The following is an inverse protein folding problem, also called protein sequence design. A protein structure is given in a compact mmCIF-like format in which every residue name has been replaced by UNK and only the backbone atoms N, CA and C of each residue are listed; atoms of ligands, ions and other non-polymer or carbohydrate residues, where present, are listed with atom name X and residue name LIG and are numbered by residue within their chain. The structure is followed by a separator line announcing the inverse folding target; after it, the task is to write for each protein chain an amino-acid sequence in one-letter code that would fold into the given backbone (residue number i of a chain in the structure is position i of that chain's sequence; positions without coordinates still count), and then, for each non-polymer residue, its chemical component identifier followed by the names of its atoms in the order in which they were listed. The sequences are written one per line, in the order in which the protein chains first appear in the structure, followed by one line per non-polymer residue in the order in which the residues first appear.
data_IF_960814133401
#
_entry.id   IF_960814133401
#
_cell.length_a   1.000
_cell.length_b   1.000
_cell.length_c   1.000
_cell.angle_alpha   90.00
_cell.angle_beta   90.00
_cell.angle_gamma   90.00
#
_symmetry.space_group_name_H-M   'P 1'
#
loop_
_entity.id
_entity.type
_entity.pdbx_description
1 polymer ?
#
# COMPACT_ATOMS: atom_id res chain seq x y z
N UNK A 1 12.29 -7.07 -17.73
CA UNK A 1 13.54 -6.44 -17.62
C UNK A 1 14.38 -6.75 -16.00
N UNK A 2 15.45 -6.44 -15.87
CA UNK A 2 16.37 -7.20 -14.71
C UNK A 2 16.48 -6.05 -13.80
N UNK A 3 16.72 -6.19 -12.23
CA UNK A 3 15.67 -5.18 -11.35
C UNK A 3 16.85 -3.90 -11.50
N UNK A 4 18.13 -3.76 -11.52
CA UNK A 4 18.94 -2.73 -11.51
C UNK A 4 18.50 -1.46 -12.35
N UNK A 5 18.62 -2.53 -13.86
CA UNK A 5 18.05 -1.23 -14.52
C UNK A 5 16.65 -0.80 -14.58
N UNK A 6 16.00 -1.45 -14.40
CA UNK A 6 14.48 -1.08 -13.77
C UNK A 6 14.66 -0.08 -12.76
N UNK A 7 15.26 -0.43 -11.80
CA UNK A 7 15.69 0.70 -10.69
C UNK A 7 16.35 2.49 -11.24
N UNK A 8 17.36 2.05 -12.49
CA UNK A 8 17.78 3.09 -13.02
C UNK A 8 17.15 4.24 -13.79
N UNK A 9 16.20 3.06 -14.35
CA UNK A 9 15.01 3.57 -15.22
C UNK A 9 14.18 4.72 -14.53
N UNK A 10 13.74 4.40 -13.41
CA UNK A 10 12.99 4.95 -12.29
C UNK A 10 13.77 5.64 -11.27
N UNK A 11 14.87 6.38 -11.78
CA UNK A 11 15.56 7.06 -11.10
C UNK A 11 16.41 6.90 -9.45
N UNK A 12 15.99 5.67 -9.19
CA UNK A 12 16.33 4.78 -7.91
C UNK A 12 17.46 4.37 -7.65
N UNK A 13 18.85 4.83 -8.85
CA UNK A 13 19.72 3.83 -8.78
C UNK A 13 20.70 3.40 -7.48
N UNK A 14 20.22 3.72 -5.91
CA UNK A 14 20.91 3.78 -5.11
C UNK A 14 21.46 2.32 -4.60
N UNK A 15 21.73 2.29 -3.41
CA UNK A 15 22.58 0.22 -2.99
C UNK A 15 21.14 -0.14 -2.98
N UNK A 16 20.47 -1.00 -3.86
CA UNK A 16 19.33 -1.68 -3.94
C UNK A 16 19.06 -2.68 -2.46
N UNK A 17 18.58 -2.89 -1.78
CA UNK A 17 18.69 -3.75 -0.28
C UNK A 17 17.90 -4.95 -1.20
N UNK A 18 16.63 -5.49 -1.01
CA UNK A 18 16.25 -6.54 -0.53
C UNK A 18 15.20 -6.07 -2.00
N UNK A 19 15.31 -6.91 -3.12
CA UNK A 19 14.44 -6.50 -4.38
C UNK A 19 13.77 -8.24 -3.99
N UNK A 20 12.36 -8.05 -4.21
CA UNK A 20 11.02 -8.65 -4.56
C UNK A 20 10.40 -8.85 -5.50
N UNK A 21 10.27 -9.70 -6.10
CA UNK A 21 9.25 -9.80 -7.56
C UNK A 21 8.21 -9.99 -7.32
N UNK A 22 6.67 -9.50 -7.63
CA UNK A 22 5.09 -9.64 -7.06
C UNK A 22 4.51 -9.03 -8.36
N UNK A 23 3.16 -9.94 -8.29
CA UNK A 23 2.58 -9.42 -9.65
C UNK A 23 0.91 -8.14 -8.91
N UNK A 24 1.21 -7.01 -9.38
CA UNK A 24 0.23 -5.85 -9.14
C UNK A 24 -0.34 -5.28 -10.05
N UNK A 25 -1.92 -5.54 -10.24
CA UNK A 25 -2.67 -5.18 -11.26
C UNK A 25 -2.57 -6.13 -12.50
N UNK A 26 -2.14 -7.42 -12.22
CA UNK A 26 -1.62 -8.08 -13.41
C UNK A 26 -0.38 -8.00 -14.22
N UNK A 27 0.53 -6.90 -13.66
CA UNK A 27 1.47 -6.86 -14.29
C UNK A 27 2.81 -7.20 -13.03
N UNK A 28 3.69 -7.49 -13.41
CA UNK A 28 4.86 -8.10 -12.83
C UNK A 28 5.60 -6.69 -12.40
N UNK A 29 5.81 -6.68 -10.98
CA UNK A 29 6.34 -5.64 -10.42
C UNK A 29 7.73 -5.81 -9.15
N UNK A 30 8.25 -4.95 -9.02
CA UNK A 30 9.55 -4.97 -8.48
C UNK A 30 9.48 -4.57 -6.84
N UNK A 31 8.83 -4.62 -6.01
CA UNK A 31 9.37 -4.19 -4.79
C UNK A 31 11.08 -3.70 -4.65
N UNK A 32 11.19 -2.56 -4.56
CA UNK A 32 13.27 -2.41 -4.39
C UNK A 32 12.69 -1.77 -2.91
N UNK A 33 13.66 -2.56 -1.85
CA UNK A 33 14.39 -1.94 -0.75
C UNK A 33 15.49 -1.04 0.15
N UNK A 34 15.43 -0.25 0.31
CA UNK A 34 16.51 0.99 1.10
C UNK A 34 16.45 1.56 1.60
N UNK A 35 16.33 3.15 1.65
CA UNK A 35 16.23 4.33 2.38
C UNK A 35 14.68 4.37 2.49
N UNK A 36 13.83 3.74 1.31
CA UNK A 36 12.72 3.47 1.26
C UNK A 36 11.79 2.49 0.60
N UNK A 37 10.66 1.95 1.08
CA UNK A 37 9.95 0.88 -0.48
C UNK A 37 9.68 1.37 -1.35
N UNK A 38 9.65 1.18 -2.90
CA UNK A 38 9.83 1.72 -3.97
C UNK A 38 8.98 0.84 -4.73
N UNK A 39 8.09 0.43 -5.49
CA UNK A 39 7.31 -0.30 -6.42
C UNK A 39 7.49 0.27 -7.87
N UNK A 40 8.14 -0.97 -8.81
CA UNK A 40 8.97 -0.61 -10.19
C UNK A 40 8.01 -1.46 -11.48
N UNK A 41 7.47 -1.17 -12.08
CA UNK A 41 6.77 -2.28 -13.11
C UNK A 41 8.08 -3.25 -13.53
N UNK A 42 8.06 -4.72 -13.82
CA UNK A 42 9.56 -5.02 -14.28
C UNK A 42 9.18 -5.18 -16.05
N UNK A 43 7.98 -5.11 -16.42
CA UNK A 43 7.90 -5.06 -17.60
C UNK A 43 8.49 -3.84 -18.25
N UNK A 44 7.93 -2.53 -17.80
CA UNK A 44 8.62 -0.90 -18.09
C UNK A 44 9.46 -0.42 -17.47
N UNK A 45 9.44 -0.61 -16.33
CA UNK A 45 10.23 0.15 -15.55
C UNK A 45 10.10 1.19 -15.10
N UNK A 46 8.67 1.56 -15.30
CA UNK A 46 8.10 2.90 -14.59
C UNK A 46 7.70 2.52 -13.06
N UNK A 47 8.12 3.51 -12.15
CA UNK A 47 7.26 3.50 -10.97
C UNK A 47 5.99 3.32 -11.29
N UNK A 48 5.82 2.88 -10.31
CA UNK A 48 4.60 2.70 -9.85
C UNK A 48 3.49 3.79 -9.28
N UNK A 49 2.73 4.08 -9.89
CA UNK A 49 2.09 5.21 -9.40
C UNK A 49 1.40 5.06 -7.84
N UNK A 50 1.39 5.95 -6.93
CA UNK A 50 0.44 5.87 -5.61
C UNK A 50 -0.69 5.20 -5.75
N UNK A 51 -1.43 4.39 -5.19
CA UNK A 51 -2.67 4.12 -5.01
C UNK A 51 -3.47 5.00 -4.34
N UNK A 52 -4.25 5.62 -5.23
CA UNK A 52 -4.98 6.61 -4.83
C UNK A 52 -6.33 5.67 -4.14
N UNK A 53 -7.60 6.68 -3.56
CA UNK A 53 -8.25 6.41 -2.81
C UNK A 53 -9.35 5.60 -3.50
N UNK A 54 -9.66 5.40 -4.65
CA UNK A 54 -10.50 3.79 -5.63
C UNK A 54 -9.73 3.47 -5.75
N UNK A 55 -8.53 2.96 -5.74
CA UNK A 55 -7.60 1.73 -5.84
C UNK A 55 -7.41 0.86 -4.16
N UNK A 56 -7.26 2.17 -3.26
CA UNK A 56 -7.62 1.81 -1.96
C UNK A 56 -8.54 0.56 -1.54
N UNK A 57 -9.49 1.28 -1.34
CA UNK A 57 -10.88 0.47 -1.65
C UNK A 57 -10.95 -0.81 -2.35
N UNK A 58 -10.75 -0.64 -3.77
CA UNK A 58 -10.71 -2.23 -4.10
C UNK A 58 -9.90 -3.28 -3.66
N UNK A 59 -8.41 -2.89 -2.98
CA UNK A 59 -7.75 -3.84 -2.08
C UNK A 59 -8.05 -3.86 -1.21
N UNK A 60 -9.19 -3.01 -0.17
CA UNK A 60 -9.52 -3.47 1.08
C UNK A 60 -10.62 -4.45 0.80
N UNK A 61 -11.49 -4.02 -0.57
CA UNK A 61 -12.55 -5.11 -0.46
C UNK A 61 -12.26 -6.42 -0.75
N UNK A 62 -11.16 -6.25 -1.68
CA UNK A 62 -10.44 -8.31 -1.85
C UNK A 62 -10.31 -8.46 -0.50
N UNK A 63 -9.41 -7.62 0.55
CA UNK A 63 -8.92 -8.01 1.55
C UNK A 63 -9.74 -8.69 2.71
N UNK A 64 -10.76 -7.58 2.89
CA UNK A 64 -12.00 -8.83 3.48
C UNK A 64 -13.17 -9.33 3.41
N UNK A 65 -12.92 -9.52 1.88
CA UNK A 65 -13.75 -10.16 1.06
C UNK A 65 -15.35 -10.02 1.11
N UNK A 66 -15.62 -8.46 0.79
CA UNK A 66 -16.50 -7.86 1.23
C UNK A 66 -17.02 -6.69 -0.27
N UNK A 67 -18.25 -6.52 -0.63
CA UNK A 67 -18.27 -6.02 -1.66
C UNK A 67 -17.89 -4.10 -1.55
N UNK A 68 -17.34 -3.84 -2.86
CA UNK A 68 -16.99 -2.42 -2.21
C UNK A 68 -17.82 -1.33 -1.76
N UNK A 69 -19.27 -1.65 -1.91
CA UNK A 69 -20.01 -0.77 -1.15
C UNK A 69 -20.12 -0.84 0.13
N UNK A 70 -19.67 -1.72 0.81
CA UNK A 70 -19.81 -1.94 2.19
C UNK A 70 -17.81 -1.43 2.72
N UNK A 71 -17.24 -0.33 1.60
CA UNK A 71 -16.07 0.00 2.14
C UNK A 71 -16.43 1.53 2.07
N UNK A 72 -15.66 2.38 2.77
CA UNK A 72 -15.99 3.44 2.80
C UNK A 72 -14.61 3.86 3.32
N UNK A 73 -14.43 5.13 1.96
CA UNK A 73 -12.46 5.54 1.98
C UNK A 73 -13.33 7.09 3.39
N UNK A 74 -12.21 7.23 4.19
CA UNK A 74 -12.24 7.69 5.05
C UNK A 74 -11.46 9.34 5.00
N UNK A 75 -9.84 8.70 4.63
CA UNK A 75 -9.28 10.15 4.68
C UNK A 75 -7.83 9.48 4.07
N UNK A 76 -6.70 10.17 3.26
CA UNK A 76 -5.86 9.86 3.56
C UNK A 76 -4.76 10.41 5.17
N UNK A 77 -4.47 9.44 5.67
CA UNK A 77 -3.75 9.79 6.59
C UNK A 77 -2.50 10.14 7.31
N UNK A 78 -1.89 11.64 7.02
CA UNK A 78 -1.00 12.13 7.04
C UNK A 78 -0.16 12.06 8.63
N UNK A 79 -0.77 12.42 9.39
CA UNK A 79 -0.38 12.64 10.71
C UNK A 79 -0.60 11.26 11.68
N UNK A 80 -0.17 10.83 13.07
CA UNK A 80 -0.71 9.87 13.33
C UNK A 80 -1.67 9.86 13.99
N UNK A 81 -2.27 9.01 13.95
CA UNK A 81 -3.59 8.44 15.03
C UNK A 81 -3.13 7.31 16.26
N UNK A 82 -4.09 7.53 16.86
CA UNK A 82 -4.36 6.41 18.32
C UNK A 82 -3.08 5.04 17.49
N UNK A 83 -3.71 4.74 16.20
CA UNK A 83 -3.43 2.98 16.29
C UNK A 83 -2.16 3.34 15.47
N UNK A 84 -1.73 4.16 14.84
CA UNK A 84 -0.53 3.90 13.92
C UNK A 84 0.74 4.15 15.02
N UNK A 85 0.55 4.95 15.80
CA UNK A 85 2.16 5.34 16.79
C UNK A 85 3.41 4.67 16.30
N UNK A 86 3.11 3.53 16.51
CA UNK A 86 3.89 2.59 16.23
C UNK A 86 4.77 2.67 14.48
N UNK A 87 3.44 2.82 13.53
CA UNK A 87 3.66 2.73 12.17
C UNK A 87 4.20 4.64 11.71
N UNK A 88 4.34 5.24 12.58
CA UNK A 88 4.67 6.68 12.36
C UNK A 88 5.44 6.76 10.64
N UNK A 89 6.71 5.51 10.89
CA UNK A 89 7.69 5.89 9.60
C UNK A 89 7.03 6.04 8.05
N UNK A 90 5.85 4.79 8.19
CA UNK A 90 5.20 4.24 7.06
C UNK A 90 4.16 4.65 6.19
N UNK A 91 3.71 5.90 7.20
CA UNK A 91 2.76 7.14 6.91
C UNK A 91 3.27 7.72 5.21
N UNK A 92 2.23 8.18 4.74
CA UNK A 92 1.16 8.28 4.82
C UNK A 92 0.40 6.73 4.30
N UNK A 93 -1.35 6.97 5.01
CA UNK A 93 -2.18 5.80 4.87
C UNK A 93 -3.63 6.02 4.24
N UNK A 94 -4.03 5.59 2.95
CA UNK A 94 -5.74 5.37 3.25
C UNK A 94 -6.27 5.09 4.41
N UNK A 95 -6.82 5.69 4.93
CA UNK A 95 -7.80 4.83 6.09
C UNK A 95 -9.09 5.08 5.38
N UNK A 96 -9.85 3.47 5.83
CA UNK A 96 -10.89 2.74 5.29
C UNK A 96 -12.06 2.51 6.88
N UNK A 97 -12.83 2.62 6.37
CA UNK A 97 -13.76 1.43 7.24
C UNK A 97 -14.32 0.58 6.50
N UNK A 98 -15.24 -0.17 7.45
CA UNK A 98 -15.83 -1.76 6.73
C UNK A 98 -17.36 -1.30 7.62
N UNK A 99 -18.00 -1.53 6.37
CA UNK A 99 -19.38 -1.35 7.37
C UNK A 99 -19.65 -3.11 7.62
N UNK A 100 -19.44 -3.23 8.57
CA UNK A 100 -19.47 -5.28 8.98
C UNK A 100 -20.03 -5.42 10.58
N UNK A 101 -20.15 -4.57 11.24
CA UNK A 101 -20.98 -4.36 12.71
C UNK A 101 -19.79 -3.91 13.65
N UNK A 102 -18.32 -4.71 13.27
CA UNK A 102 -17.17 -4.52 13.92
C UNK A 102 -16.54 -3.28 14.60
N UNK A 103 -16.91 -2.44 13.39
CA UNK A 103 -16.53 -1.01 13.30
C UNK A 103 -14.49 -1.09 12.90
N UNK A 104 -14.90 -2.22 12.00
CA UNK A 104 -13.34 -2.55 11.48
C UNK A 104 -12.19 -1.35 10.58
N UNK A 105 -11.59 -1.02 10.99
CA UNK A 105 -10.63 -0.16 10.08
C UNK A 105 -9.31 -0.32 9.23
N UNK A 106 -9.44 0.12 7.73
CA UNK A 106 -8.10 -0.63 7.64
C UNK A 106 -7.13 0.72 7.06
N UNK A 107 -5.94 0.35 7.06
CA UNK A 107 -4.77 1.76 6.80
C UNK A 107 -4.19 0.73 5.64
N UNK A 108 -4.22 1.24 4.45
CA UNK A 108 -3.19 0.94 3.24
C UNK A 108 -2.23 2.18 2.78
N UNK A 109 -1.42 1.06 2.33
CA UNK A 109 -0.26 1.71 1.68
C UNK A 109 -0.27 2.99 0.77
N UNK A 110 -0.27 3.82 0.31
CA UNK A 110 -0.45 4.10 -1.02
C UNK A 110 0.88 4.30 -1.91
N UNK A 111 2.15 3.78 -1.48
CA UNK A 111 3.35 3.09 -1.99
C UNK A 111 3.24 2.19 -2.58
N UNK A 112 2.26 0.63 -1.32
CA UNK A 112 2.50 -0.82 -1.87
C UNK A 112 0.88 -1.16 -2.20
N UNK A 113 -0.04 -0.34 -1.96
CA UNK A 113 -1.08 -1.29 -1.70
C UNK A 113 -1.44 -2.28 -0.56
N UNK A 114 -0.37 -2.58 0.36
CA UNK A 114 -0.57 -3.45 0.95
C UNK A 114 -1.52 -2.85 2.47
N UNK A 115 -2.30 -3.59 2.90
CA UNK A 115 -2.77 -3.53 4.49
C UNK A 115 -1.95 -3.45 5.19
N UNK A 116 -1.31 -2.69 5.99
CA UNK A 116 -0.72 -2.46 6.67
C UNK A 116 -1.21 -2.68 7.98
N UNK A 117 -2.42 -2.27 8.49
CA UNK A 117 -2.97 -2.26 9.36
C UNK A 117 -4.15 -2.86 9.96
N UNK A 118 -5.36 -3.43 10.86
CA UNK A 118 -6.28 -3.79 10.59
C UNK A 118 -6.59 -3.61 12.06
N UNK A 119 -7.57 -2.61 12.52
CA UNK A 119 -8.56 -2.49 13.56
C UNK A 119 -9.92 -2.79 13.78
N UNK A 120 -10.21 -2.80 14.97
CA UNK A 120 -11.44 -3.19 15.41
C UNK A 120 -11.75 -2.25 16.92
N UNK A 121 -13.22 -2.28 16.66
CA UNK A 121 -13.79 -1.67 18.15
C UNK A 121 -13.31 -2.28 19.40
N UNK A 122 -13.16 -3.36 19.23
CA UNK A 122 -12.23 -4.55 20.29
C UNK A 122 -10.92 -4.32 20.49
N UNK A 123 -10.49 -4.04 19.73
CA UNK A 123 -8.87 -3.99 19.53
C UNK A 123 -8.72 -2.47 20.86
N UNK A 124 -9.62 -2.02 21.06
CA UNK A 124 -9.24 -0.22 21.76
C UNK A 124 -8.73 -0.78 23.28
#
# INVERSE_FOLDING_TARGET
MPPLEAAERADLGGSLGRVTLLMVMDRPAYRLGGRGTSMVFADTGELMPEVGPAAAREVASRFVDLPPERVSYLELLTQSDQWTLEQRSQLPFHKLSIDDGRGTQLYVSPESGEVTLLTTRASR
#
